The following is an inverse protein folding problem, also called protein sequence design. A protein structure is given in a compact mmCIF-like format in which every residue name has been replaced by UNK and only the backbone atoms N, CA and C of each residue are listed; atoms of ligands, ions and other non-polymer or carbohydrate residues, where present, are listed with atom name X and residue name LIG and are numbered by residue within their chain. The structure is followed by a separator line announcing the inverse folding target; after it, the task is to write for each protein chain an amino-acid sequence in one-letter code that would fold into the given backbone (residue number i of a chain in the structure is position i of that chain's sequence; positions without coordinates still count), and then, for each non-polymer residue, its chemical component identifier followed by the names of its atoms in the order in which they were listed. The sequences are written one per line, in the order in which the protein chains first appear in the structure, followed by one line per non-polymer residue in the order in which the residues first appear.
data_IF_003784383758
#
_entry.id   IF_003784383758
#
_cell.length_a   1.000
_cell.length_b   1.000
_cell.length_c   1.000
_cell.angle_alpha   90.00
_cell.angle_beta   90.00
_cell.angle_gamma   90.00
#
_symmetry.space_group_name_H-M   'P 1'
#
loop_
_entity.id
_entity.type
_entity.pdbx_description
1 polymer ?
#
# COMPACT_ATOMS: atom_id res chain seq x y z
N UNK A 1 11.74 40.96 -51.25
CA UNK A 1 11.13 39.77 -49.82
C UNK A 1 11.10 38.92 -49.72
N UNK A 2 11.78 37.85 -49.37
CA UNK A 2 12.10 36.68 -48.73
C UNK A 2 11.61 36.34 -47.63
N UNK A 3 10.58 35.87 -47.14
CA UNK A 3 10.15 35.11 -45.85
C UNK A 3 10.56 33.77 -45.75
N UNK A 4 11.86 33.49 -44.71
CA UNK A 4 12.53 32.38 -44.06
C UNK A 4 11.16 31.25 -43.95
N UNK A 5 11.41 29.55 -44.19
CA UNK A 5 10.82 28.94 -44.41
C UNK A 5 11.52 28.23 -42.81
N UNK A 6 10.00 27.43 -41.93
CA UNK A 6 10.80 27.10 -40.66
C UNK A 6 11.22 25.92 -40.74
N UNK A 7 12.49 25.35 -40.10
CA UNK A 7 12.98 23.99 -40.28
C UNK A 7 12.52 23.57 -39.73
N UNK A 8 11.92 22.32 -39.80
CA UNK A 8 11.14 21.05 -38.90
C UNK A 8 12.36 20.28 -38.21
N UNK A 9 12.46 20.30 -37.26
CA UNK A 9 13.53 19.68 -36.59
C UNK A 9 12.43 18.46 -36.57
N UNK A 10 13.33 17.43 -37.33
CA UNK A 10 13.37 15.79 -37.62
C UNK A 10 13.31 15.14 -36.29
N UNK A 11 12.08 14.25 -35.77
CA UNK A 11 12.04 14.05 -34.04
C UNK A 11 13.24 12.77 -34.32
N UNK A 12 14.32 12.40 -33.37
CA UNK A 12 14.76 11.24 -33.64
C UNK A 12 14.21 10.00 -32.96
N UNK A 13 14.42 9.43 -34.11
CA UNK A 13 13.84 7.88 -34.31
C UNK A 13 13.71 7.27 -33.25
N UNK A 14 13.41 6.71 -32.37
CA UNK A 14 13.63 5.63 -31.48
C UNK A 14 14.84 4.49 -31.34
N UNK A 15 14.54 4.30 -32.66
CA UNK A 15 15.35 3.25 -33.55
C UNK A 15 17.08 3.84 -33.54
N UNK A 16 17.64 4.99 -33.45
CA UNK A 16 18.59 5.33 -33.42
C UNK A 16 19.61 5.72 -32.14
N UNK A 17 18.45 6.09 -31.47
CA UNK A 17 19.05 6.35 -29.65
C UNK A 17 19.27 4.40 -29.08
N UNK A 18 18.95 3.46 -29.85
CA UNK A 18 18.90 1.95 -29.29
C UNK A 18 20.03 1.56 -30.12
N UNK A 19 20.62 2.27 -31.20
CA UNK A 19 21.78 1.69 -31.65
C UNK A 19 23.07 1.63 -31.03
N UNK A 20 23.34 3.17 -30.56
CA UNK A 20 24.61 3.41 -29.51
C UNK A 20 24.86 3.00 -28.43
N UNK A 21 25.17 1.45 -27.82
CA UNK A 21 26.03 1.93 -26.55
C UNK A 21 25.58 0.86 -25.69
N UNK A 22 25.86 0.02 -25.80
CA UNK A 22 25.09 -1.34 -24.96
C UNK A 22 25.26 -1.28 -23.46
N UNK A 23 25.39 -0.10 -22.56
CA UNK A 23 24.91 -0.07 -21.15
C UNK A 23 23.40 0.38 -20.85
N UNK A 24 22.70 -0.12 -20.02
CA UNK A 24 21.62 -0.06 -19.91
C UNK A 24 21.12 1.42 -18.82
N UNK A 25 21.09 2.60 -20.38
CA UNK A 25 20.73 3.67 -19.88
C UNK A 25 18.71 3.70 -19.19
N UNK A 26 18.87 4.02 -18.19
CA UNK A 26 17.83 3.51 -17.67
C UNK A 26 17.08 4.68 -18.64
N UNK A 27 15.48 4.50 -18.42
CA UNK A 27 14.38 5.55 -19.22
C UNK A 27 14.14 6.68 -18.38
N UNK A 28 14.74 7.70 -19.05
CA UNK A 28 14.41 9.05 -18.10
C UNK A 28 12.74 8.69 -17.22
N UNK A 29 12.63 9.51 -16.45
CA UNK A 29 10.87 9.90 -16.30
C UNK A 29 10.63 10.49 -17.06
N UNK A 30 9.59 9.79 -17.81
CA UNK A 30 9.00 10.34 -19.28
C UNK A 30 7.89 11.19 -18.93
N UNK A 31 7.77 12.33 -19.27
CA UNK A 31 6.71 13.76 -19.07
C UNK A 31 4.84 12.97 -19.13
N UNK A 32 5.29 11.82 -19.66
CA UNK A 32 3.80 11.20 -20.19
C UNK A 32 3.32 10.59 -18.60
N UNK A 33 4.51 10.56 -17.51
CA UNK A 33 3.81 10.11 -15.72
C UNK A 33 3.51 11.23 -15.05
N UNK A 34 3.87 12.56 -15.27
CA UNK A 34 3.72 13.59 -14.38
C UNK A 34 2.28 13.91 -14.31
N UNK A 35 1.72 14.50 -13.63
CA UNK A 35 0.57 14.58 -12.72
C UNK A 35 -0.37 15.49 -13.64
N UNK A 36 -1.44 15.33 -14.02
CA UNK A 36 -2.39 15.87 -15.44
C UNK A 36 -2.41 17.39 -15.31
N UNK A 37 -2.11 18.08 -14.43
CA UNK A 37 -2.13 19.36 -14.26
C UNK A 37 -0.73 20.25 -14.20
N UNK A 38 0.57 19.55 -14.04
CA UNK A 38 1.72 19.84 -13.91
C UNK A 38 2.10 21.26 -15.25
N UNK A 39 2.66 22.38 -14.75
CA UNK A 39 3.13 23.08 -16.11
C UNK A 39 4.39 22.94 -16.52
N UNK A 40 4.87 22.83 -17.54
CA UNK A 40 5.91 22.20 -18.57
C UNK A 40 7.11 22.20 -17.39
N UNK A 41 7.37 23.74 -16.62
CA UNK A 41 8.23 23.93 -15.52
C UNK A 41 8.24 22.96 -14.48
N UNK A 42 7.32 22.46 -13.53
CA UNK A 42 7.12 21.54 -13.07
C UNK A 42 7.33 20.30 -13.80
N UNK A 43 7.09 20.12 -14.77
CA UNK A 43 7.56 18.67 -15.52
C UNK A 43 9.11 18.41 -15.63
N UNK A 44 10.22 19.41 -15.74
CA UNK A 44 11.08 19.92 -15.70
C UNK A 44 11.95 19.77 -14.54
N UNK A 45 11.47 19.79 -13.39
CA UNK A 45 11.79 20.18 -12.02
C UNK A 45 10.86 18.68 -11.07
N UNK A 46 10.60 17.90 -11.53
CA UNK A 46 9.22 16.93 -11.34
C UNK A 46 10.69 15.79 -10.83
N UNK A 47 10.23 15.25 -9.36
CA UNK A 47 10.70 14.00 -8.40
C UNK A 47 9.81 13.19 -8.91
N UNK A 48 10.70 11.97 -9.00
CA UNK A 48 9.69 10.97 -9.00
C UNK A 48 8.84 10.69 -7.81
N UNK A 49 7.33 10.46 -7.99
CA UNK A 49 6.38 10.45 -6.76
C UNK A 49 6.41 9.33 -5.56
N UNK A 50 6.38 10.18 -4.51
CA UNK A 50 6.65 8.75 -3.36
C UNK A 50 5.19 7.98 -3.44
N UNK A 51 5.16 6.59 -2.75
CA UNK A 51 4.42 5.67 -3.36
C UNK A 51 4.27 5.28 -1.76
N UNK A 52 3.14 4.60 -1.65
CA UNK A 52 3.08 3.47 -0.34
C UNK A 52 2.55 2.41 -0.68
N UNK A 53 2.64 1.29 -0.04
CA UNK A 53 2.18 -0.46 0.00
C UNK A 53 2.18 -0.68 1.58
N UNK A 54 1.30 -0.72 1.78
CA UNK A 54 1.07 -1.71 3.21
C UNK A 54 0.58 -2.82 3.04
N UNK A 55 1.07 -3.97 3.62
CA UNK A 55 1.12 -5.21 3.88
C UNK A 55 0.39 -5.80 5.03
N UNK A 56 -0.36 -6.29 5.39
CA UNK A 56 -0.57 -7.53 6.46
C UNK A 56 -0.49 -9.19 6.00
N UNK A 57 0.40 -9.62 6.71
CA UNK A 57 0.27 -11.21 6.56
C UNK A 57 -0.82 -11.44 7.68
N UNK A 58 -1.58 -12.32 8.03
CA UNK A 58 -2.34 -12.83 8.95
C UNK A 58 -2.38 -14.07 9.54
N UNK A 59 -2.44 -14.44 10.47
CA UNK A 59 -2.28 -15.63 11.52
C UNK A 59 -0.59 -15.32 12.45
N UNK A 60 -0.41 -14.32 12.57
CA UNK A 60 0.88 -13.88 12.84
C UNK A 60 2.37 -13.92 12.18
N UNK A 61 3.27 -13.23 13.03
CA UNK A 61 4.24 -13.74 12.55
C UNK A 61 5.27 -13.90 13.68
N UNK A 62 6.09 -15.20 13.86
CA UNK A 62 6.90 -16.08 14.67
C UNK A 62 7.68 -14.99 15.76
N UNK A 63 7.64 -14.43 16.98
CA UNK A 63 8.50 -13.40 17.30
C UNK A 63 10.02 -13.72 17.35
N UNK A 64 10.10 -14.95 17.84
CA UNK A 64 11.37 -15.69 18.01
C UNK A 64 12.02 -15.82 16.74
N UNK A 65 11.66 -15.58 15.47
CA UNK A 65 12.15 -15.82 14.31
C UNK A 65 12.34 -14.50 13.61
N UNK A 66 11.83 -13.54 13.73
CA UNK A 66 11.47 -12.04 13.80
C UNK A 66 12.30 -11.21 14.00
N UNK A 67 12.23 -10.96 15.50
CA UNK A 67 12.85 -9.76 16.60
C UNK A 67 13.73 -10.12 16.45
N UNK A 68 15.23 -9.14 16.53
CA UNK A 68 16.16 -9.11 16.97
C UNK A 68 16.27 -8.64 18.39
N UNK A 69 17.53 -9.10 18.77
CA UNK A 69 17.95 -8.74 20.18
C UNK A 69 18.11 -7.91 20.40
N UNK A 70 19.03 -7.70 19.88
CA UNK A 70 19.85 -5.46 20.07
C UNK A 70 19.06 -4.68 19.12
N UNK A 71 18.92 -3.53 19.38
CA UNK A 71 18.82 -2.25 18.71
C UNK A 71 20.15 -1.93 17.81
N UNK A 72 19.18 -1.57 16.78
CA UNK A 72 20.46 -0.47 15.80
C UNK A 72 20.86 -1.15 14.41
N UNK A 73 21.75 -1.11 14.39
CA UNK A 73 21.78 -1.40 12.61
C UNK A 73 22.78 -2.43 12.70
N UNK A 74 23.56 -2.71 13.51
CA UNK A 74 24.59 -4.12 14.02
C UNK A 74 23.71 -5.42 14.45
N UNK A 75 22.46 -5.21 14.39
CA UNK A 75 21.83 -6.43 15.52
C UNK A 75 22.38 -7.82 14.95
N UNK A 76 22.16 -8.88 15.64
CA UNK A 76 22.32 -9.94 15.00
C UNK A 76 21.40 -11.03 14.51
N UNK A 77 21.25 -11.18 13.15
CA UNK A 77 20.33 -11.15 12.06
C UNK A 77 19.29 -12.34 12.68
N UNK A 78 17.62 -12.50 12.58
CA UNK A 78 17.04 -13.32 13.10
C UNK A 78 17.03 -14.25 11.93
N UNK A 79 16.06 -16.03 11.25
CA UNK A 79 15.86 -16.79 10.88
C UNK A 79 15.12 -15.72 9.36
N UNK A 80 14.48 -15.43 9.85
CA UNK A 80 13.18 -14.27 8.65
C UNK A 80 14.23 -13.35 8.12
N UNK A 81 14.46 -12.90 9.08
CA UNK A 81 15.60 -11.25 8.74
C UNK A 81 16.75 -11.64 7.18
N UNK A 82 17.73 -12.91 7.59
CA UNK A 82 18.15 -13.20 6.91
C UNK A 82 17.68 -14.05 5.41
N UNK A 83 16.73 -13.71 5.24
CA UNK A 83 15.73 -13.77 4.20
C UNK A 83 15.70 -12.41 3.12
N UNK A 84 16.25 -11.48 4.03
CA UNK A 84 16.12 -9.97 3.73
C UNK A 84 17.34 -9.42 3.86
N UNK A 85 17.93 -10.16 3.78
CA UNK A 85 19.82 -9.84 4.16
C UNK A 85 19.73 -8.88 2.84
N UNK A 86 19.93 -9.07 1.27
CA UNK A 86 20.06 -7.97 0.78
C UNK A 86 19.57 -6.36 0.95
N UNK A 87 18.11 -6.34 1.79
CA UNK A 87 17.89 -4.90 1.76
C UNK A 87 18.36 -3.99 3.31
N UNK A 88 18.94 -4.75 4.09
CA UNK A 88 18.98 -4.89 5.22
C UNK A 88 19.76 -3.20 5.46
N UNK A 89 20.01 -2.34 4.34
CA UNK A 89 20.32 -1.02 4.63
C UNK A 89 18.94 0.03 4.14
N UNK A 90 17.93 -0.88 3.76
CA UNK A 90 16.95 -0.34 2.62
C UNK A 90 15.41 -0.80 4.07
N UNK A 91 15.81 -1.12 4.97
CA UNK A 91 15.07 -1.89 6.12
C UNK A 91 15.38 -1.24 7.40
N UNK A 92 13.68 -1.10 8.24
CA UNK A 92 13.84 -0.85 9.84
C UNK A 92 12.95 -1.82 10.49
N UNK A 93 13.22 -2.81 11.28
CA UNK A 93 12.03 -3.50 11.91
C UNK A 93 11.82 -2.76 13.51
N UNK A 94 10.47 -2.90 13.59
CA UNK A 94 10.12 -2.64 14.53
C UNK A 94 9.91 -3.42 16.10
N UNK A 95 10.30 -3.42 16.90
CA UNK A 95 10.14 -4.27 18.00
C UNK A 95 9.26 -3.25 19.35
N UNK A 96 8.62 -4.00 20.40
CA UNK A 96 7.76 -3.09 21.37
C UNK A 96 6.80 -2.06 21.17
N UNK A 97 6.29 -2.41 19.49
CA UNK A 97 5.09 -1.35 19.60
C UNK A 97 3.72 -2.15 19.31
N UNK A 98 2.43 -1.35 19.00
CA UNK A 98 1.63 -1.81 19.19
C UNK A 98 0.22 -0.98 18.77
N UNK A 99 -1.45 -1.39 18.57
CA UNK A 99 -2.05 -0.38 17.75
C UNK A 99 -2.59 -0.04 19.08
N UNK A 100 -2.55 1.09 20.00
CA UNK A 100 -3.19 1.44 21.17
C UNK A 100 -4.84 1.18 21.24
N UNK A 101 -5.58 0.37 22.30
CA UNK A 101 -7.03 0.30 22.01
C UNK A 101 -7.40 -1.28 21.03
N UNK A 102 -6.25 -1.08 20.36
CA UNK A 102 -7.07 -2.53 19.41
C UNK A 102 -6.60 -4.03 20.47
N UNK A 103 -7.99 -4.79 20.02
CA UNK A 103 -8.23 -6.10 20.70
C UNK A 103 -8.62 -6.98 19.40
N UNK A 104 -8.67 -8.31 20.35
CA UNK A 104 -9.32 -8.83 20.07
C UNK A 104 -8.94 -10.23 18.46
N UNK A 105 -7.60 -10.76 19.12
CA UNK A 105 -6.82 -11.78 18.55
C UNK A 105 -6.93 -11.88 16.66
N UNK A 106 -7.03 -12.44 16.36
CA UNK A 106 -7.20 -12.49 14.83
C UNK A 106 -8.21 -11.27 14.15
N UNK A 107 -9.27 -11.01 15.01
CA UNK A 107 -10.67 -9.97 14.44
C UNK A 107 -9.46 -8.56 14.41
N UNK A 108 -8.70 -8.26 15.25
CA UNK A 108 -7.92 -7.12 14.72
C UNK A 108 -7.21 -6.72 13.44
N UNK A 109 -7.42 -7.77 12.52
CA UNK A 109 -6.46 -7.73 11.51
C UNK A 109 -6.60 -6.25 10.44
N UNK A 110 -8.49 -6.29 10.38
CA UNK A 110 -8.98 -5.21 10.11
C UNK A 110 -8.64 -3.38 10.67
N UNK A 111 -8.57 -3.78 11.87
CA UNK A 111 -7.87 -2.26 12.42
C UNK A 111 -6.15 -2.03 11.99
N UNK A 112 -5.55 -2.90 11.02
CA UNK A 112 -3.84 -2.82 10.95
C UNK A 112 -3.47 -1.44 10.67
N UNK A 113 -4.49 -0.90 9.50
CA UNK A 113 -4.34 0.06 8.75
C UNK A 113 -5.00 1.62 9.58
N UNK A 114 -6.31 0.89 10.10
CA UNK A 114 -7.16 2.12 10.88
C UNK A 114 -6.63 2.35 12.61
N UNK A 115 -6.11 1.07 13.00
CA UNK A 115 -6.41 1.85 14.10
C UNK A 115 -7.05 1.63 15.19
N UNK A 116 -8.34 1.56 14.88
CA UNK A 116 -9.80 1.83 15.34
C UNK A 116 -9.67 0.71 16.90
N UNK A 117 -10.14 1.29 17.52
CA UNK A 117 -9.87 0.34 18.87
C UNK A 117 -11.26 -0.13 19.68
N UNK A 118 -11.02 -1.27 20.27
CA UNK A 118 -12.08 -2.13 20.54
C UNK A 118 -12.39 -3.26 19.27
N UNK A 119 -11.96 -4.05 18.88
CA UNK A 119 -12.29 -4.28 17.59
C UNK A 119 -12.77 -5.85 18.14
N UNK A 120 -12.87 -6.25 19.27
CA UNK A 120 -13.41 -7.34 20.09
C UNK A 120 -14.90 -7.37 20.35
N UNK A 121 -15.46 -5.87 20.13
CA UNK A 121 -16.90 -5.30 20.57
C UNK A 121 -17.90 -5.41 19.64
N UNK A 122 -19.12 -6.04 20.13
CA UNK A 122 -20.04 -6.48 18.89
C UNK A 122 -20.67 -5.24 18.54
N UNK A 123 -20.29 -4.20 18.86
CA UNK A 123 -20.68 -2.63 18.67
C UNK A 123 -19.49 -1.94 18.30
N UNK A 124 -18.47 -2.70 17.30
CA UNK A 124 -17.17 -2.30 16.88
C UNK A 124 -17.52 -1.61 15.50
N UNK A 125 -17.26 -0.25 15.06
CA UNK A 125 -17.04 0.53 13.80
C UNK A 125 -15.66 0.76 13.29
N UNK A 126 -15.56 0.23 12.42
CA UNK A 126 -14.02 0.83 11.76
C UNK A 126 -14.11 2.40 11.59
N UNK A 127 -12.60 2.95 11.28
CA UNK A 127 -12.72 3.78 10.93
C UNK A 127 -11.78 3.94 9.49
N UNK A 128 -11.95 5.03 8.93
CA UNK A 128 -10.76 5.31 7.79
C UNK A 128 -9.44 4.83 8.09
N UNK A 129 -9.36 4.23 6.93
CA UNK A 129 -8.05 3.31 7.04
C UNK A 129 -6.54 4.34 6.31
N UNK A 130 -5.42 4.00 6.70
CA UNK A 130 -3.67 4.91 6.47
C UNK A 130 -4.13 4.59 5.19
N UNK A 131 -4.20 4.14 4.32
CA UNK A 131 -4.24 4.10 2.96
C UNK A 131 -5.26 5.13 1.75
N UNK A 132 -6.45 4.99 2.48
CA UNK A 132 -7.96 5.53 2.27
C UNK A 132 -7.30 7.17 2.93
N UNK A 133 -6.52 7.29 3.87
CA UNK A 133 -6.40 8.91 4.01
C UNK A 133 -5.30 9.35 3.00
N UNK A 134 -4.10 8.21 2.26
CA UNK A 134 -3.36 9.00 1.39
C UNK A 134 -4.11 8.57 0.08
N UNK A 135 -5.00 8.27 -0.40
CA UNK A 135 -5.65 7.84 -1.58
C UNK A 135 -6.68 9.04 -1.99
N UNK A 136 -7.15 9.66 -0.41
CA UNK A 136 -8.11 10.93 -0.35
C UNK A 136 -7.17 12.08 -0.96
N UNK A 137 -5.85 12.17 -0.73
CA UNK A 137 -4.70 13.54 -1.19
C UNK A 137 -4.28 13.31 -2.52
N UNK A 138 -3.65 11.90 -2.43
CA UNK A 138 -2.84 11.95 -3.73
C UNK A 138 -3.31 11.18 -4.87
N UNK A 139 -4.28 10.51 -4.64
CA UNK A 139 -4.59 9.66 -5.60
C UNK A 139 -5.40 9.52 -6.76
N UNK A 140 -5.46 11.29 -6.78
CA UNK A 140 -6.54 12.22 -7.68
C UNK A 140 -5.20 11.92 -8.97
N UNK A 141 -4.00 12.10 -8.89
CA UNK A 141 -2.81 12.04 -9.36
C UNK A 141 -2.52 10.66 -10.49
N UNK A 142 -3.32 9.62 -10.45
CA UNK A 142 -3.36 8.54 -10.95
C UNK A 142 -4.30 7.90 -11.25
N UNK A 143 -4.68 6.87 -12.18
CA UNK A 143 -5.43 6.32 -12.55
C UNK A 143 -6.13 5.23 -11.60
N UNK A 144 -6.05 4.94 -10.77
CA UNK A 144 -6.46 4.23 -9.31
C UNK A 144 -6.14 4.96 -8.13
N UNK A 145 -6.81 5.43 -7.59
CA UNK A 145 -6.78 6.61 -6.38
C UNK A 145 -6.13 5.49 -5.13
N UNK A 146 -6.16 4.07 -5.17
CA UNK A 146 -5.53 3.34 -4.60
C UNK A 146 -6.02 1.73 -5.11
N UNK A 147 -4.93 0.57 -4.76
CA UNK A 147 -5.37 -0.45 -5.19
C UNK A 147 -5.44 -1.16 -4.02
N UNK A 148 -6.71 -1.92 -3.49
CA UNK A 148 -7.18 -2.86 -2.57
C UNK A 148 -7.05 -4.68 -3.04
N UNK A 149 -5.91 -4.92 -2.43
CA UNK A 149 -5.52 -6.79 -3.02
C UNK A 149 -5.18 -7.69 -1.44
N UNK A 150 -5.75 -8.77 -2.17
CA UNK A 150 -5.80 -9.53 -1.44
C UNK A 150 -5.19 -10.68 -1.84
N UNK A 151 -4.45 -12.06 -1.35
CA UNK A 151 -4.22 -13.10 -1.32
C UNK A 151 -4.50 -14.00 -0.26
N UNK A 152 -4.44 -15.56 -0.94
CA UNK A 152 -5.47 -16.46 0.12
C UNK A 152 -6.59 -16.48 0.51
N UNK A 153 -6.96 -17.17 1.99
CA UNK A 153 -8.24 -17.50 1.80
C UNK A 153 -8.90 -16.51 2.46
N UNK A 154 -10.52 -16.51 2.98
CA UNK A 154 -11.73 -15.76 3.46
C UNK A 154 -11.40 -14.39 3.33
N UNK A 155 -12.48 -14.12 2.05
CA UNK A 155 -12.59 -12.46 1.63
C UNK A 155 -12.74 -11.74 2.55
N UNK A 156 -11.32 -10.90 2.76
CA UNK A 156 -10.69 -9.79 4.12
C UNK A 156 -10.36 -8.79 3.70
N UNK A 157 -9.95 -7.56 3.92
CA UNK A 157 -9.63 -6.01 3.57
C UNK A 157 -8.70 -5.69 4.47
N UNK A 158 -8.34 -4.46 5.17
CA UNK A 158 -7.19 -4.22 5.64
C UNK A 158 -7.34 -2.60 5.29
N UNK A 159 -8.42 -2.36 4.35
CA UNK A 159 -8.85 -1.04 3.38
C UNK A 159 -10.58 -0.79 3.64
N UNK A 160 -10.71 0.60 5.03
CA UNK A 160 -11.94 0.98 4.91
C UNK A 160 -12.20 2.23 4.77
N UNK A 161 -13.32 2.83 4.07
CA UNK A 161 -13.74 4.17 3.87
C UNK A 161 -14.04 4.91 5.48
N UNK A 162 -14.02 6.22 5.27
CA UNK A 162 -14.52 7.24 6.12
C UNK A 162 -15.47 6.66 7.39
N UNK A 163 -16.88 6.54 6.63
CA UNK A 163 -17.65 5.80 7.82
C UNK A 163 -17.76 3.82 8.28
N UNK A 164 -16.39 3.39 8.21
CA UNK A 164 -15.72 2.17 8.50
C UNK A 164 -16.20 1.05 7.74
N UNK A 165 -16.81 1.39 6.45
CA UNK A 165 -17.24 -0.07 5.52
C UNK A 165 -15.98 -0.45 4.96
N UNK A 166 -16.20 -1.76 5.06
CA UNK A 166 -14.79 -2.59 4.18
C UNK A 166 -14.85 -2.62 3.19
N UNK A 167 -13.67 -2.05 2.44
CA UNK A 167 -12.92 -1.72 0.70
C UNK A 167 -13.31 -3.31 0.28
N UNK A 168 -14.08 -4.16 -0.29
CA UNK A 168 -13.45 -5.03 -0.83
C UNK A 168 -12.38 -5.35 -2.02
N UNK A 169 -11.80 -6.21 -1.70
CA UNK A 169 -10.07 -6.21 -2.97
C UNK A 169 -10.41 -6.93 -3.58
N UNK A 170 -9.63 -6.53 -4.85
CA UNK A 170 -9.11 -7.65 -5.68
C UNK A 170 -8.33 -8.63 -5.51
N UNK A 171 -9.30 -9.78 -5.51
CA UNK A 171 -8.03 -10.85 -5.41
C UNK A 171 -7.92 -11.46 -6.54
N UNK A 172 -8.28 -11.69 -7.68
CA UNK A 172 -8.11 -12.21 -8.95
C UNK A 172 -6.72 -11.66 -9.81
N UNK A 173 -5.81 -12.06 -9.90
CA UNK A 173 -4.87 -11.76 -10.33
C UNK A 173 -5.11 -11.51 -12.29
N UNK A 174 -5.49 -12.17 -12.68
CA UNK A 174 -6.55 -11.92 -14.00
C UNK A 174 -7.53 -10.45 -14.23
N UNK A 175 -7.70 -10.33 -12.81
CA UNK A 175 -8.76 -8.85 -12.98
C UNK A 175 -8.47 -7.70 -12.52
N UNK A 176 -7.21 -8.02 -11.73
CA UNK A 176 -5.82 -6.60 -11.94
C UNK A 176 -5.41 -6.71 -13.00
N UNK A 177 -5.06 -7.80 -13.45
CA UNK A 177 -4.45 -7.45 -14.99
C UNK A 177 -4.99 -6.31 -16.16
N UNK A 178 -5.73 -7.08 -15.76
CA UNK A 178 -7.08 -6.41 -17.12
C UNK A 178 -7.45 -4.93 -16.32
N UNK A 179 -7.21 -4.89 -15.67
CA UNK A 179 -7.77 -3.24 -14.94
C UNK A 179 -6.47 -2.33 -14.91
N UNK A 180 -5.50 -2.93 -15.07
CA UNK A 180 -4.42 -2.11 -15.38
C UNK A 180 -3.77 -1.99 -16.54
N UNK A 181 -3.92 -2.76 -17.64
CA UNK A 181 -3.31 -2.80 -19.10
C UNK A 181 -4.07 -3.23 -20.04
N UNK A 182 -5.17 -3.59 -19.87
CA UNK A 182 -6.26 -3.97 -21.01
C UNK A 182 -7.44 -3.05 -21.00
N UNK A 183 -7.59 -2.26 -22.23
CA UNK A 183 -8.43 -0.98 -22.76
C UNK A 183 -9.26 -1.61 -22.73
N UNK A 184 -10.33 -0.20 -21.69
CA UNK A 184 -11.78 -0.64 -21.88
C UNK A 184 -12.73 -0.39 -23.29
N UNK A 185 -13.50 -1.11 -23.30
CA UNK A 185 -14.13 -1.09 -24.47
C UNK A 185 -15.16 0.33 -24.47
N UNK A 186 -15.38 0.74 -25.49
CA UNK A 186 -16.51 2.06 -25.79
C UNK A 186 -17.44 2.07 -24.59
N UNK A 187 -18.14 0.77 -24.75
CA UNK A 187 -19.41 1.17 -23.67
C UNK A 187 -18.87 1.21 -22.23
N UNK A 188 -18.31 -0.14 -21.97
CA UNK A 188 -17.42 0.11 -20.72
C UNK A 188 -16.96 1.80 -20.44
N UNK A 189 -16.03 2.85 -21.50
CA UNK A 189 -15.85 3.84 -21.10
C UNK A 189 -17.01 4.84 -21.00
N UNK A 190 -18.42 4.43 -21.77
CA UNK A 190 -19.41 5.23 -21.65
C UNK A 190 -20.41 5.34 -20.24
N UNK A 191 -20.15 3.84 -19.94
CA UNK A 191 -20.50 3.66 -18.62
C UNK A 191 -20.05 4.48 -17.57
N UNK A 192 -18.40 4.43 -17.68
CA UNK A 192 -17.98 5.21 -16.59
C UNK A 192 -18.06 6.64 -17.05
N UNK A 193 -18.38 7.06 -17.40
CA UNK A 193 -18.82 8.72 -17.88
C UNK A 193 -20.23 8.74 -17.34
N UNK A 194 -21.18 8.20 -17.68
CA UNK A 194 -22.40 8.18 -17.07
C UNK A 194 -22.26 7.87 -15.50
N UNK A 195 -21.48 6.89 -14.87
CA UNK A 195 -21.34 6.65 -13.38
C UNK A 195 -20.78 8.07 -12.89
N UNK A 196 -20.15 8.74 -13.36
CA UNK A 196 -19.20 10.15 -12.76
C UNK A 196 -20.25 11.09 -13.04
N UNK A 197 -20.80 11.48 -14.00
CA UNK A 197 -21.90 12.26 -14.49
C UNK A 197 -22.63 11.96 -12.56
N UNK A 198 -23.26 10.89 -12.67
CA UNK A 198 -24.33 10.88 -11.78
C UNK A 198 -23.94 10.97 -10.28
N UNK A 199 -22.82 10.48 -9.96
CA UNK A 199 -22.02 10.92 -8.98
C UNK A 199 -21.83 12.43 -8.11
N UNK A 200 -21.18 13.05 -9.68
CA UNK A 200 -21.48 14.78 -9.62
C UNK A 200 -22.65 15.41 -9.54
N UNK A 201 -23.95 14.70 -9.88
CA UNK A 201 -25.61 15.18 -9.75
C UNK A 201 -25.45 14.91 -8.02
N UNK A 202 -25.49 14.31 -7.97
CA UNK A 202 -25.22 13.77 -6.10
C UNK A 202 -24.66 14.52 -5.22
N UNK A 203 -23.39 15.02 -5.60
CA UNK A 203 -22.49 15.72 -4.90
C UNK A 203 -23.29 17.44 -4.91
N UNK A 204 -23.97 17.84 -5.86
CA UNK A 204 -24.42 19.14 -6.39
C UNK A 204 -25.69 18.93 -5.26
N UNK A 205 -26.24 17.86 -5.16
CA UNK A 205 -27.80 18.06 -4.59
C UNK A 205 -27.50 17.72 -3.32
N UNK A 206 -26.20 17.09 -2.71
CA UNK A 206 -26.04 17.29 -1.22
C UNK A 206 -25.55 18.53 -0.74
N UNK A 207 -24.83 19.33 -1.44
CA UNK A 207 -24.18 20.63 -1.30
C UNK A 207 -25.34 21.73 -1.63
N UNK A 208 -26.07 22.17 -2.13
CA UNK A 208 -27.42 22.56 -2.04
C UNK A 208 -28.14 22.45 -0.83
N UNK A 209 -28.50 21.18 -0.61
CA UNK A 209 -29.39 21.05 1.03
C UNK A 209 -28.56 20.91 1.98
N UNK A 210 -27.29 21.00 1.92
CA UNK A 210 -26.37 21.28 3.19
C UNK A 210 -25.90 22.95 3.39
N UNK A 211 -26.11 23.13 2.35
CA UNK A 211 -26.23 25.15 2.51
C UNK A 211 -27.24 26.06 2.77
N UNK A 212 -28.58 25.03 2.68
CA UNK A 212 -29.85 25.66 3.48
C UNK A 212 -29.56 25.45 5.05
N UNK A 213 -29.13 24.41 5.32
CA UNK A 213 -28.80 24.12 6.78
C UNK A 213 -27.93 25.31 7.26
N UNK A 214 -26.95 26.07 7.11
CA UNK A 214 -26.08 26.91 7.10
C UNK A 214 -26.88 28.36 8.10
N UNK A 215 -27.97 28.48 7.54
CA UNK A 215 -28.40 29.74 7.80
C UNK A 215 -29.07 29.60 9.15
N UNK A 216 -29.21 28.48 10.01
CA UNK A 216 -30.15 27.94 11.12
C UNK A 216 -29.28 27.38 12.14
N UNK A 217 -27.32 27.60 11.96
CA UNK A 217 -27.02 26.78 12.49
C UNK A 217 -26.07 27.93 13.47
N UNK A 218 -25.64 27.39 14.73
CA UNK A 218 -24.62 28.23 15.67
C UNK A 218 -22.82 28.17 15.18
N UNK A 219 -21.65 28.79 15.93
CA UNK A 219 -20.67 28.87 15.40
C UNK A 219 -20.19 28.06 15.09
N UNK A 220 -20.53 26.94 15.93
CA UNK A 220 -19.45 25.54 16.25
C UNK A 220 -20.12 24.42 14.61
N UNK A 221 -21.02 24.43 14.96
CA UNK A 221 -22.05 24.11 13.73
C UNK A 221 -21.82 24.15 12.63
N UNK A 222 -21.39 25.97 12.43
CA UNK A 222 -21.08 26.40 11.04
C UNK A 222 -19.50 25.58 10.59
N UNK A 223 -18.51 25.37 12.00
CA UNK A 223 -17.35 24.71 11.64
C UNK A 223 -17.22 23.41 10.94
N UNK A 224 -18.51 22.80 11.88
CA UNK A 224 -18.57 21.29 10.99
C UNK A 224 -19.01 21.41 9.86
N UNK A 225 -19.83 21.80 9.27
CA UNK A 225 -20.57 22.37 8.24
C UNK A 225 -19.19 22.94 6.76
N UNK A 226 -18.47 23.88 7.37
CA UNK A 226 -17.32 24.24 6.16
C UNK A 226 -16.40 22.95 6.27
N UNK A 227 -15.76 21.82 7.37
CA UNK A 227 -15.10 21.04 7.17
C UNK A 227 -16.32 19.75 6.36
N UNK A 228 -17.26 19.30 6.48
CA UNK A 228 -18.11 19.07 5.12
C UNK A 228 -18.37 19.50 4.60
N UNK A 229 -18.18 20.84 3.71
CA UNK A 229 -18.06 21.22 2.00
C UNK A 229 -16.74 21.12 1.98
N UNK A 230 -15.52 21.42 2.57
CA UNK A 230 -14.18 20.80 2.46
C UNK A 230 -13.91 19.58 1.80
N UNK A 231 -14.83 18.37 2.36
CA UNK A 231 -14.72 16.83 2.07
C UNK A 231 -15.72 16.85 0.53
N UNK A 232 -17.01 17.64 0.66
CA UNK A 232 -17.50 17.38 -0.63
C UNK A 232 -16.58 18.22 -1.62
N UNK A 233 -15.69 19.34 -1.54
CA UNK A 233 -14.82 19.70 -2.74
C UNK A 233 -13.67 18.54 -2.95
N UNK A 234 -13.58 18.24 -2.25
CA UNK A 234 -11.81 17.18 -2.45
C UNK A 234 -13.03 16.17 -3.28
N UNK A 235 -13.82 15.82 -2.91
CA UNK A 235 -14.60 14.47 -3.68
C UNK A 235 -14.93 15.18 -5.46
N UNK A 236 -15.50 16.12 -5.34
CA UNK A 236 -15.75 17.25 -6.64
C UNK A 236 -14.47 16.89 -7.36
N UNK A 237 -13.01 17.22 -7.23
CA UNK A 237 -11.76 17.18 -7.67
C UNK A 237 -11.66 15.91 -7.70
N UNK A 238 -11.88 14.89 -7.48
CA UNK A 238 -11.83 13.71 -7.86
C UNK A 238 -12.57 13.18 -8.70
N UNK A 239 -13.27 13.40 -8.72
CA UNK A 239 -14.72 12.55 -9.82
C UNK A 239 -14.11 13.72 -10.97
N UNK A 240 -13.47 14.63 -10.99
CA UNK A 240 -13.02 15.44 -12.32
C UNK A 240 -11.91 14.99 -12.82
N UNK A 241 -10.87 14.36 -11.91
CA UNK A 241 -9.80 13.71 -11.89
C UNK A 241 -10.05 12.46 -12.66
N UNK A 242 -10.76 11.62 -12.03
CA UNK A 242 -11.19 10.29 -12.58
C UNK A 242 -11.70 10.66 -14.17
N UNK A 243 -12.84 11.56 -14.54
CA UNK A 243 -12.79 11.53 -16.09
C UNK A 243 -11.48 12.02 -17.16
N UNK A 244 -10.97 12.65 -16.33
CA UNK A 244 -9.64 12.78 -17.19
C UNK A 244 -8.59 11.18 -17.21
N UNK A 245 -8.69 10.24 -16.78
CA UNK A 245 -8.60 9.33 -16.72
C UNK A 245 -9.02 8.31 -17.70
N UNK A 246 -10.44 8.22 -18.20
CA UNK A 246 -11.33 7.30 -18.96
C UNK A 246 -11.16 7.22 -20.18
N UNK A 247 -10.52 8.27 -21.09
CA UNK A 247 -9.42 8.53 -22.35
C UNK A 247 -8.22 8.71 -22.32
N UNK A 248 -7.72 8.65 -21.57
CA UNK A 248 -6.36 8.57 -21.64
C UNK A 248 -6.25 6.33 -21.94
N UNK A 249 -5.17 6.24 -22.57
CA UNK A 249 -4.88 4.96 -22.62
C UNK A 249 -3.75 4.45 -21.20
N UNK A 250 -4.41 3.39 -21.22
CA UNK A 250 -4.19 2.25 -20.10
C UNK A 250 -1.84 2.20 -20.21
N UNK A 251 -1.43 2.05 -19.29
CA UNK A 251 -0.35 1.36 -19.72
C UNK A 251 0.24 0.02 -20.55
N UNK A 252 1.03 0.17 -21.48
CA UNK A 252 1.72 -0.72 -21.97
C UNK A 252 2.34 -2.11 -20.94
N UNK A 253 2.98 -2.98 -21.17
CA UNK A 253 3.37 -4.03 -20.17
C UNK A 253 4.05 -5.13 -21.26
N UNK A 254 5.09 -5.29 -21.43
CA UNK A 254 5.97 -6.79 -21.97
C UNK A 254 5.53 -7.63 -20.97
N UNK A 255 4.72 -7.88 -19.92
CA UNK A 255 4.61 -8.93 -18.89
C UNK A 255 3.56 -9.50 -19.50
N UNK A 256 3.26 -11.08 -18.91
CA UNK A 256 2.44 -12.16 -20.09
C UNK A 256 1.27 -11.29 -18.89
N UNK A 257 -0.03 -11.84 -19.20
CA UNK A 257 -1.13 -12.19 -19.09
C UNK A 257 -1.12 -13.51 -17.41
N UNK A 258 -1.07 -12.91 -16.03
CA UNK A 258 -1.09 -14.24 -15.30
C UNK A 258 -2.26 -15.58 -15.51
N UNK A 259 -1.79 -16.18 -14.88
CA UNK A 259 -2.77 -17.09 -15.01
C UNK A 259 -4.01 -17.00 -13.46
N UNK A 260 -4.83 -17.32 -13.93
CA UNK A 260 -5.96 -17.95 -12.41
C UNK A 260 -5.71 -18.13 -11.48
N UNK A 261 -5.87 -17.65 -9.99
CA UNK A 261 -5.27 -18.78 -9.25
C UNK A 261 -6.42 -18.78 -8.01
N UNK A 262 -7.30 -19.89 -8.33
CA UNK A 262 -8.47 -20.17 -7.96
C UNK A 262 -8.18 -21.00 -6.67
N UNK A 263 -7.00 -21.80 -6.87
CA UNK A 263 -6.91 -22.87 -5.37
C UNK A 263 -6.47 -21.56 -4.34
N UNK A 264 -6.99 -22.02 -3.05
CA UNK A 264 -6.41 -21.01 -1.91
C UNK A 264 -5.44 -21.59 -0.99
N UNK A 265 -5.36 -22.72 -1.45
CA UNK A 265 -3.93 -23.38 -0.98
C UNK A 265 -2.36 -22.89 -1.43
N UNK A 266 -2.74 -22.06 -3.07
CA UNK A 266 -1.81 -22.10 -3.39
C UNK A 266 -1.13 -20.22 -3.46
N UNK A 267 -0.87 -19.90 -1.57
CA UNK A 267 -0.88 -19.15 -0.83
C UNK A 267 0.09 -18.06 -1.77
N UNK A 268 1.32 -18.93 -1.76
CA UNK A 268 2.83 -18.36 -2.56
C UNK A 268 2.51 -17.64 -3.86
N UNK A 269 2.07 -18.84 -4.17
CA UNK A 269 2.21 -18.83 -6.00
C UNK A 269 1.23 -17.71 -6.22
N UNK A 270 -0.35 -17.51 -5.65
CA UNK A 270 -1.05 -16.17 -5.41
C UNK A 270 -0.50 -14.85 -4.75
N UNK A 271 0.35 -14.67 -3.42
CA UNK A 271 1.17 -13.65 -3.56
C UNK A 271 2.25 -12.76 -3.90
N UNK A 272 2.57 -14.32 -4.86
CA UNK A 272 4.23 -13.92 -5.80
C UNK A 272 3.21 -13.05 -6.96
N UNK A 273 2.56 -13.36 -7.12
CA UNK A 273 1.46 -13.27 -9.19
C UNK A 273 0.96 -11.98 -8.41
N UNK A 274 0.33 -11.64 -7.53
CA UNK A 274 -0.07 -10.27 -6.71
C UNK A 274 0.97 -9.25 -6.13
N UNK A 275 2.32 -9.52 -5.83
CA UNK A 275 3.29 -8.88 -5.89
C UNK A 275 4.23 -8.26 -6.83
N UNK A 276 4.29 -9.53 -8.25
CA UNK A 276 4.78 -8.94 -9.71
C UNK A 276 3.40 -7.88 -10.19
N UNK A 277 2.25 -7.85 -9.47
CA UNK A 277 1.33 -6.55 -10.12
C UNK A 277 1.19 -5.25 -9.68
N UNK A 278 1.52 -5.37 -8.44
CA UNK A 278 1.75 -4.75 -7.17
C UNK A 278 3.00 -3.68 -8.33
N UNK A 279 4.21 -3.92 -8.18
CA UNK A 279 5.22 -3.60 -8.73
C UNK A 279 4.64 -2.72 -10.06
N UNK A 280 4.25 -3.38 -11.09
CA UNK A 280 4.33 -3.01 -12.46
C UNK A 280 3.06 -2.14 -11.95
N UNK A 281 2.21 -1.74 -11.68
CA UNK A 281 0.88 -0.62 -11.08
C UNK A 281 2.47 0.19 -10.60
N UNK A 282 2.91 0.46 -9.73
CA UNK A 282 3.82 1.20 -8.99
C UNK A 282 4.80 1.78 -10.27
N UNK A 283 5.27 1.00 -11.12
CA UNK A 283 6.63 1.60 -11.94
C UNK A 283 5.82 2.10 -13.02
N UNK A 284 4.57 2.27 -13.87
CA UNK A 284 3.78 2.81 -14.51
C UNK A 284 2.84 4.01 -13.79
N UNK A 285 2.60 3.86 -12.98
CA UNK A 285 2.49 4.96 -11.93
C UNK A 285 0.97 5.02 -11.71
N UNK A 286 0.35 3.56 -12.33
CA UNK A 286 -0.92 3.42 -12.24
C UNK A 286 -1.96 4.07 -10.75
N UNK A 287 -0.78 4.16 -9.96
CA UNK A 287 -1.48 4.19 -8.49
C UNK A 287 -0.18 4.27 -8.18
N UNK A 288 -0.53 5.06 -6.75
CA UNK A 288 0.51 5.34 -6.05
C UNK A 288 0.31 5.11 -4.32
N UNK A 289 -0.63 4.29 -3.98
CA UNK A 289 -1.13 3.66 -2.71
C UNK A 289 -1.74 2.25 -3.27
N UNK A 290 -1.37 1.65 -2.15
CA UNK A 290 -1.56 -0.13 -2.65
C UNK A 290 -1.73 -0.45 -0.65
N UNK A 291 -3.03 -1.11 -0.51
CA UNK A 291 -2.98 -2.18 0.55
C UNK A 291 -3.22 -3.51 0.11
N UNK A 292 -2.31 -4.87 0.94
CA UNK A 292 -2.56 -5.85 0.48
C UNK A 292 -2.22 -7.32 1.67
N UNK A 293 -3.68 -7.95 1.54
CA UNK A 293 -3.91 -8.34 2.68
C UNK A 293 -3.42 -10.25 2.09
N UNK A 294 -2.41 -10.41 2.82
CA UNK A 294 -2.25 -12.02 2.97
C UNK A 294 -2.61 -12.75 4.36
N UNK A 295 -4.01 -13.16 3.53
CA UNK A 295 -4.57 -14.28 4.58
C UNK A 295 -4.47 -15.86 4.57
N UNK A 296 -3.55 -16.47 5.33
CA UNK A 296 -3.35 -18.16 4.93
C UNK A 296 -4.59 -18.68 6.33
N UNK A 297 -5.78 -18.11 6.82
CA UNK A 297 -6.26 -18.79 7.80
C UNK A 297 -7.01 -20.20 7.37
N UNK A 298 -7.29 -20.21 6.35
CA UNK A 298 -8.28 -21.35 6.14
C UNK A 298 -7.17 -22.05 4.75
N UNK A 299 -6.08 -21.62 4.36
CA UNK A 299 -5.08 -22.11 4.10
C UNK A 299 -4.47 -23.78 4.23
N UNK A 300 -4.15 -24.73 3.51
CA UNK A 300 -2.69 -25.39 3.72
C UNK A 300 -1.94 -25.21 2.54
N UNK A 301 -0.73 -25.07 3.03
CA UNK A 301 0.12 -24.26 1.21
C UNK A 301 1.00 -25.49 1.51
N UNK A 302 0.41 -26.80 0.39
CA UNK A 302 0.74 -27.46 0.38
C UNK A 302 1.66 -27.72 -1.17
N UNK A 303 1.62 -26.36 -1.42
CA UNK A 303 3.09 -25.96 -2.62
C UNK A 303 4.32 -25.66 -1.41
N UNK A 304 4.56 -26.08 -0.14
CA UNK A 304 5.37 -25.86 0.29
C UNK A 304 5.85 -26.90 1.21
N UNK A 305 6.85 -27.95 0.70
CA UNK A 305 7.18 -29.18 1.23
C UNK A 305 7.47 -29.11 2.40
N UNK A 306 6.16 -30.29 3.08
CA UNK A 306 6.12 -30.87 4.40
C UNK A 306 5.78 -29.73 5.25
N UNK A 307 4.72 -29.06 4.54
CA UNK A 307 3.20 -28.66 5.16
C UNK A 307 1.85 -29.60 4.49
N UNK A 308 1.42 -29.63 5.43
CA UNK A 308 0.47 -30.80 5.84
C UNK A 308 -0.92 -30.37 6.50
N UNK A 309 -0.82 -29.58 7.49
CA UNK A 309 -1.70 -28.74 8.33
C UNK A 309 -2.51 -27.23 7.71
N UNK A 310 -3.40 -27.11 8.31
CA UNK A 310 -3.78 -26.10 8.12
C UNK A 310 -3.08 -24.61 8.89
N UNK A 311 -2.70 -23.46 7.88
CA UNK A 311 -1.77 -22.27 8.97
C UNK A 311 -2.86 -21.75 10.33
N UNK A 312 -4.31 -21.62 10.35
CA UNK A 312 -4.80 -20.97 11.53
C UNK A 312 -4.74 -22.54 12.84
N UNK A 313 -4.87 -23.54 12.29
CA UNK A 313 -4.55 -24.36 13.20
C UNK A 313 -2.90 -24.50 13.98
N UNK A 314 -1.97 -24.31 13.01
CA UNK A 314 -0.38 -23.73 12.89
C UNK A 314 -0.61 -22.40 13.68
N UNK A 315 -0.90 -21.56 13.99
CA UNK A 315 -0.68 -20.66 14.87
C UNK A 315 -0.91 -20.58 16.32
N UNK A 316 -2.02 -21.59 16.21
CA UNK A 316 -2.46 -22.33 17.42
C UNK A 316 -1.47 -23.30 18.17
N UNK A 317 0.31 -23.69 17.71
CA UNK A 317 1.26 -24.28 17.85
C UNK A 317 1.43 -24.76 19.45
N UNK A 318 1.18 -24.24 20.52
CA UNK A 318 0.85 -24.71 21.99
C UNK A 318 3.03 -25.27 22.56
N UNK A 319 3.71 -24.58 21.74
CA UNK A 319 5.11 -24.93 21.33
C UNK A 319 5.31 -26.30 21.11
N UNK A 320 4.88 -26.75 20.52
CA UNK A 320 5.05 -27.99 19.86
C UNK A 320 6.32 -28.01 18.59
N UNK A 321 7.61 -28.64 19.18
CA UNK A 321 8.17 -28.24 17.98
C UNK A 321 8.37 -28.46 16.81
N UNK A 322 7.85 -29.66 16.63
CA UNK A 322 7.68 -29.89 14.71
C UNK A 322 5.69 -29.11 14.52
N UNK A 323 5.16 -28.45 15.41
CA UNK A 323 4.19 -27.82 14.47
C UNK A 323 4.58 -26.24 14.55
N UNK A 324 5.69 -25.79 15.12
CA UNK A 324 6.80 -24.44 14.89
C UNK A 324 7.23 -24.47 13.78
N UNK A 325 8.18 -25.83 13.70
CA UNK A 325 8.94 -26.13 12.37
C UNK A 325 7.76 -25.90 11.29
N UNK A 326 7.01 -26.16 11.60
CA UNK A 326 5.67 -26.95 10.04
C UNK A 326 5.41 -25.00 9.58
N UNK A 327 4.84 -24.34 11.19
CA UNK A 327 4.89 -22.85 10.42
C UNK A 327 5.96 -21.96 10.10
N UNK A 328 6.79 -22.15 10.84
CA UNK A 328 8.08 -21.42 10.14
C UNK A 328 8.51 -21.62 8.60
N UNK A 329 8.11 -22.91 7.99
CA UNK A 329 8.67 -23.04 6.77
C UNK A 329 7.27 -22.31 5.78
N UNK A 330 5.72 -21.95 6.29
CA UNK A 330 5.27 -21.09 5.74
C UNK A 330 5.53 -19.53 5.78
N UNK A 331 6.09 -19.34 7.02
CA UNK A 331 6.35 -17.68 7.37
C UNK A 331 7.48 -17.45 6.70
N UNK A 332 8.60 -18.37 6.39
CA UNK A 332 9.81 -18.26 5.43
C UNK A 332 9.53 -17.77 3.81
N UNK A 333 8.96 -19.34 3.03
CA UNK A 333 8.29 -18.88 2.17
C UNK A 333 7.38 -17.74 2.05
N UNK A 334 6.90 -16.49 2.72
CA UNK A 334 6.44 -15.44 2.54
C UNK A 334 6.91 -14.66 2.60
N UNK A 335 8.13 -14.53 3.64
CA UNK A 335 9.53 -13.68 3.31
C UNK A 335 10.40 -14.00 2.27
N UNK A 336 10.32 -14.65 1.65
CA UNK A 336 10.98 -15.02 0.60
C UNK A 336 10.44 -14.20 -1.07
N UNK A 337 8.86 -14.54 -1.04
CA UNK A 337 7.90 -13.74 -1.58
C UNK A 337 8.51 -11.90 -1.65
N UNK A 338 8.31 -11.58 0.28
CA UNK A 338 8.68 -10.58 0.38
C UNK A 338 10.19 -10.28 -0.40
N UNK A 339 11.03 -10.59 -0.13
CA UNK A 339 12.31 -10.40 -0.76
C UNK A 339 12.29 -9.97 -2.08
N UNK A 340 11.42 -11.03 -2.64
CA UNK A 340 11.53 -10.79 -4.49
C UNK A 340 11.18 -9.63 -4.58
N UNK A 341 9.74 -9.64 -3.77
CA UNK A 341 9.00 -8.17 -4.65
C UNK A 341 9.71 -7.08 -4.02
N UNK A 342 10.65 -7.07 -2.96
CA UNK A 342 11.70 -5.77 -2.44
C UNK A 342 12.39 -5.88 -3.37
N UNK A 343 13.46 -6.85 -3.79
CA UNK A 343 14.66 -6.77 -5.00
C UNK A 343 13.90 -6.51 -6.05
N UNK A 344 12.78 -6.85 -6.60
CA UNK A 344 11.88 -5.84 -7.93
C UNK A 344 11.52 -4.55 -7.84
N UNK A 345 11.49 -3.82 -6.48
CA UNK A 345 11.36 -2.37 -6.38
C UNK A 345 12.88 -1.85 -6.53
N UNK A 346 13.79 -2.39 -5.81
CA UNK A 346 14.97 -2.17 -6.30
C UNK A 346 15.62 -1.97 -7.20
N UNK A 347 15.27 -2.82 -7.81
CA UNK A 347 15.92 -3.01 -9.42
C UNK A 347 15.37 -2.24 -10.64
N UNK A 348 14.12 -1.42 -10.48
CA UNK A 348 13.95 -0.14 -11.05
C UNK A 348 14.33 1.06 -11.23
N UNK A 349 14.66 1.42 -11.68
CA UNK A 349 15.61 2.58 -11.91
C UNK A 349 14.23 4.05 -12.09
N UNK A 350 14.39 5.19 -11.48
CA UNK A 350 13.20 6.21 -11.62
C UNK A 350 14.23 7.49 -11.35
N UNK A 351 14.17 8.28 -12.04
CA UNK A 351 14.65 9.91 -12.08
C UNK A 351 16.09 9.43 -10.91
N UNK A 352 17.01 8.91 -10.57
CA UNK A 352 18.36 9.17 -10.19
C UNK A 352 17.79 8.70 -8.83
N UNK A 353 16.71 7.35 -8.47
CA UNK A 353 16.34 6.62 -7.34
C UNK A 353 15.81 5.55 -8.07
N UNK A 354 15.94 3.96 -7.09
CA UNK A 354 15.69 3.24 -7.17
C UNK A 354 13.69 3.19 -6.93
N UNK A 355 12.56 2.60 -7.52
CA UNK A 355 11.40 2.59 -7.42
C UNK A 355 11.12 1.81 -5.61
N UNK A 356 12.13 1.40 -5.25
CA UNK A 356 12.22 1.10 -3.49
C UNK A 356 12.66 2.24 -3.14
N UNK A 357 13.11 3.59 -3.30
CA UNK A 357 13.87 4.28 -2.40
C UNK A 357 12.56 5.42 -2.23
N UNK A 358 11.63 5.44 -3.60
CA UNK A 358 10.73 5.60 -4.14
C UNK A 358 9.07 5.07 -2.76
N UNK A 359 9.01 4.50 -2.73
CA UNK A 359 8.07 3.00 -2.09
C UNK A 359 8.51 3.28 -0.73
N UNK A 360 7.18 3.53 -0.11
CA UNK A 360 7.50 3.11 1.53
C UNK A 360 6.76 1.78 1.75
N UNK A 361 7.52 0.32 2.05
CA UNK A 361 6.29 -0.83 1.88
C UNK A 361 6.53 -0.76 3.72
N UNK A 362 5.00 -0.78 4.29
CA UNK A 362 4.99 -1.33 6.10
C UNK A 362 4.55 -2.83 5.51
N UNK A 363 4.79 -3.59 5.90
CA UNK A 363 4.60 -4.76 6.22
C UNK A 363 4.75 -5.32 7.92
N UNK A 364 3.44 -6.14 8.23
CA UNK A 364 3.76 -6.75 9.25
C UNK A 364 2.19 -7.28 10.08
N UNK A 365 1.86 -7.59 10.82
CA UNK A 365 0.91 -8.25 11.47
C UNK A 365 -0.16 -7.32 12.67
N UNK A 366 -1.07 -8.29 12.93
CA UNK A 366 -2.32 -7.72 13.69
C UNK A 366 -2.15 -8.37 15.26
N UNK A 367 -0.80 -9.31 15.33
CA UNK A 367 -0.56 -9.86 16.51
C UNK A 367 0.62 -10.04 16.43
N UNK A 368 1.34 -9.76 18.20
CA UNK A 368 2.35 -9.97 18.37
C UNK A 368 2.86 -11.35 18.43
N UNK A 369 1.66 -12.50 19.48
CA UNK A 369 1.75 -13.91 19.19
C UNK A 369 0.19 -14.46 18.96
N UNK A 370 0.23 -15.02 17.79
CA UNK A 370 -0.97 -16.02 17.54
C UNK A 370 -1.48 -17.00 18.23
N UNK A 371 -0.07 -18.03 18.29
CA UNK A 371 -0.48 -18.48 19.96
C UNK A 371 -1.26 -18.09 20.71
N UNK A 372 -0.89 -16.66 21.53
CA UNK A 372 -1.40 -16.08 22.90
C UNK A 372 -2.70 -15.42 22.60
N UNK A 373 -2.78 -14.83 21.08
CA UNK A 373 -3.39 -14.50 20.83
C UNK A 373 -3.56 -12.87 21.03
N UNK A 374 -2.00 -12.37 21.70
CA UNK A 374 -1.60 -11.25 21.82
C UNK A 374 -1.92 -9.77 20.17
N UNK A 375 -2.44 -9.20 21.16
CA UNK A 375 -2.72 -7.77 19.80
C UNK A 375 -1.02 -7.07 20.30
N UNK A 376 -0.48 -7.15 21.17
CA UNK A 376 0.75 -6.11 21.84
C UNK A 376 2.14 -6.76 21.14
N UNK A 377 3.26 -5.96 21.24
CA UNK A 377 4.66 -6.61 20.44
C UNK A 377 5.03 -6.90 19.07
N UNK A 378 3.85 -6.13 18.34
CA UNK A 378 3.38 -6.83 16.92
C UNK A 378 4.74 -6.77 16.13
N UNK A 379 5.26 -7.60 15.38
CA UNK A 379 6.16 -7.99 14.18
C UNK A 379 5.66 -6.91 12.65
N UNK A 380 6.63 -5.94 12.85
CA UNK A 380 6.35 -5.06 11.76
C UNK A 380 7.98 -4.27 11.49
N UNK A 381 8.25 -3.98 9.66
CA UNK A 381 8.98 -4.08 9.13
C UNK A 381 8.76 -2.84 8.00
N UNK A 382 9.66 -1.78 7.99
CA UNK A 382 8.97 -0.65 7.28
C UNK A 382 10.67 -0.65 6.27
N UNK A 383 10.12 -1.37 4.89
CA UNK A 383 11.24 -1.07 3.79
C UNK A 383 11.16 -0.08 2.75
N UNK A 384 12.16 0.74 2.14
CA UNK A 384 12.64 1.82 1.66
C UNK A 384 11.46 2.87 1.72
N UNK A 385 11.34 4.38 0.49
CA UNK A 385 10.59 5.39 0.86
C UNK A 385 11.24 6.07 1.37
N UNK A 386 12.49 6.02 0.95
CA UNK A 386 13.66 7.07 1.34
C UNK A 386 13.70 7.54 3.00
N UNK A 387 13.69 6.34 3.42
CA UNK A 387 13.74 6.84 5.11
C UNK A 387 15.08 6.55 5.48
N UNK A 388 16.26 7.31 6.19
CA UNK A 388 17.39 7.16 7.20
C UNK A 388 17.11 5.25 7.76
N UNK A 389 16.86 4.74 7.37
CA UNK A 389 17.07 3.21 8.14
C UNK A 389 17.44 2.94 8.83
N UNK A 390 17.98 2.39 10.35
CA UNK A 390 18.47 2.37 11.06
C UNK A 390 18.56 0.81 11.80
N UNK A 391 18.34 -0.15 10.97
CA UNK A 391 18.16 -1.79 11.50
C UNK A 391 16.71 -1.85 12.41
N UNK A 392 17.45 -1.67 13.14
CA UNK A 392 16.48 -2.33 14.59
C UNK A 392 15.89 -1.06 15.60
N UNK A 393 14.52 -0.67 15.62
CA UNK A 393 14.02 0.36 16.66
C UNK A 393 13.24 -0.67 17.57
N UNK A 394 14.27 -0.91 18.75
CA UNK A 394 13.87 -1.52 19.89
C UNK A 394 13.09 -0.50 20.75
N UNK A 395 11.17 -0.95 21.16
CA UNK A 395 10.92 0.07 22.11
C UNK A 395 10.29 -1.04 23.57
N UNK A 396 9.92 -0.41 24.39
CA UNK A 396 9.43 -1.34 25.87
C UNK A 396 8.48 -1.78 25.28
N UNK A 397 8.69 -3.43 25.69
CA UNK A 397 7.99 -4.55 25.16
C UNK A 397 6.66 -4.28 26.09
N UNK A 398 7.03 -3.77 27.96
CA UNK A 398 5.81 -4.04 28.62
C UNK A 398 4.71 -2.86 28.35
N UNK A 399 5.63 -1.71 28.03
CA UNK A 399 4.74 -0.55 27.62
C UNK A 399 5.05 -0.06 26.13
N UNK A 400 4.13 -0.46 25.10
CA UNK A 400 4.61 -0.60 24.05
C UNK A 400 4.29 1.14 23.42
N UNK A 401 4.77 1.20 22.47
CA UNK A 401 5.11 2.68 21.47
C UNK A 401 4.37 2.15 20.90
N UNK A 402 3.15 3.42 20.39
CA UNK A 402 1.99 3.34 19.27
C UNK A 402 2.53 3.33 18.11
N UNK A 403 2.17 2.09 17.25
CA UNK A 403 2.46 2.04 16.38
C UNK A 403 2.08 3.12 14.68
N UNK A 404 1.21 3.35 15.61
CA UNK A 404 0.02 4.77 14.65
C UNK A 404 0.97 5.74 14.60
N UNK A 405 2.36 6.00 15.24
CA UNK A 405 3.21 7.33 14.94
C UNK A 405 4.24 6.73 13.66
N UNK A 406 4.05 5.85 13.17
CA UNK A 406 4.66 4.97 11.67
C UNK A 406 3.52 5.59 11.31
N UNK A 407 2.56 5.31 11.27
CA UNK A 407 1.39 6.02 10.46
C UNK A 407 1.47 7.27 10.12
N UNK A 408 1.68 8.42 10.63
CA UNK A 408 2.01 9.50 10.97
C UNK A 408 3.47 10.09 10.19
N UNK A 409 4.38 9.35 10.47
CA UNK A 409 5.21 9.67 9.38
C UNK A 409 5.46 9.10 8.36
N UNK A 410 4.69 8.04 7.78
CA UNK A 410 4.52 7.55 6.37
C UNK A 410 3.55 8.75 5.35
N UNK A 411 2.09 9.45 6.14
CA UNK A 411 1.51 10.44 5.59
C UNK A 411 2.35 11.74 5.24
N UNK A 412 3.22 11.97 6.14
CA UNK A 412 4.46 12.76 6.28
C UNK A 412 5.25 13.05 4.79
N UNK A 413 5.70 11.81 4.94
CA UNK A 413 6.74 11.34 3.85
C UNK A 413 5.69 11.64 2.48
N UNK A 414 4.35 11.36 2.62
CA UNK A 414 4.17 11.04 1.20
C UNK A 414 3.40 12.54 1.06
N UNK A 415 3.86 13.84 1.90
CA UNK A 415 3.52 15.11 1.58
C UNK A 415 2.42 15.37 2.16
N UNK A 416 1.93 14.59 2.81
CA UNK A 416 0.60 15.02 4.08
C UNK A 416 0.58 15.76 5.07
N UNK A 417 0.75 16.59 5.83
CA UNK A 417 1.01 17.50 6.69
C UNK A 417 -0.17 17.35 7.78
N UNK A 418 -0.42 15.90 8.23
CA UNK A 418 -1.06 15.30 9.23
C UNK A 418 -0.25 15.35 10.84
N UNK A 419 -0.26 15.57 11.63
CA UNK A 419 0.56 15.58 12.71
C UNK A 419 -0.74 14.33 13.16
N UNK A 420 -1.63 13.80 12.98
CA UNK A 420 -1.86 12.96 14.47
C UNK A 420 -3.24 11.85 13.31
N UNK A 421 -2.93 10.81 13.35
CA UNK A 421 -3.73 9.29 12.89
C UNK A 421 -4.27 8.65 13.95
N UNK A 422 -5.12 8.68 14.39
CA UNK A 422 -5.85 7.52 15.36
C UNK A 422 -5.58 7.67 16.73
N UNK A 423 -4.51 7.12 17.40
CA UNK A 423 -3.97 7.12 18.41
C UNK A 423 -2.68 7.89 18.66
N UNK A 424 -1.92 8.04 17.60
CA UNK A 424 -0.78 8.54 17.20
C UNK A 424 -0.24 9.65 18.44
N UNK A 425 1.12 9.81 18.54
CA UNK A 425 1.05 10.81 19.22
C UNK A 425 2.30 11.64 19.10
N UNK A 426 2.91 11.52 18.04
CA UNK A 426 3.45 12.48 16.95
C UNK A 426 4.12 11.59 16.08
N UNK A 427 4.70 11.76 15.46
CA UNK A 427 5.90 10.84 14.42
C UNK A 427 6.26 9.65 14.89
N UNK A 428 6.96 8.69 14.38
CA UNK A 428 7.63 7.70 14.82
C UNK A 428 9.20 8.45 15.34
N UNK A 429 9.82 7.70 16.62
CA UNK A 429 10.87 8.23 17.18
C UNK A 429 11.75 7.30 16.40
N UNK A 430 13.59 7.72 15.78
CA UNK A 430 14.51 7.35 15.57
C UNK A 430 14.52 6.76 14.28
N UNK A 431 13.18 7.39 13.29
CA UNK A 431 12.75 7.56 11.83
C UNK A 431 13.34 8.20 11.35
N UNK A 432 14.15 8.68 10.57
CA UNK A 432 14.13 10.43 10.30
C UNK A 432 14.05 10.07 8.65
N UNK A 433 14.26 11.00 7.62
CA UNK A 433 14.04 11.19 6.25
C UNK A 433 15.51 11.43 5.64
N UNK A 434 15.65 10.33 4.83
CA UNK A 434 16.91 10.29 3.96
C UNK A 434 17.32 11.57 3.05
#
# INVERSE_FOLDING_TARGET
MNFPTPILRSALSRRTLLKAGGVALALPWLTAMCPALASAADQAAAQPPRRFVGILTNQGIMPDFFVPKQAGKDYESTPYLDLLKDHRAQTTVFSGVSLPGVDGGHASERCFLTAAPGASRASFRNTVSLDQVMAERIGGDTRFSSLVLMAGSENSSISYTRSGAMIPPIRSPVQLYQRLFIEDTPEAKLAARERLKQDRSLLDSLRVRSKALEGGLGAEDKHMLDQYFTAIRDLEQRLAAAENWVDRPKPKTEAKKPEEVNDHNKLITHSKVMYALTRLALETDSTRVVSFMVNPTSTTPREIGGVNSNVHEMSHHGNRENVVAELRKVEEAQFRELNTFLSGLHSVQQGGATLLDRTAVLYGTNMGSANSHANDNLPVLLAGGGFKHVGHLAFDRKNNYPLTNLHVSLLQRLGIPLDRFASSTGTMNGLDLA
#
